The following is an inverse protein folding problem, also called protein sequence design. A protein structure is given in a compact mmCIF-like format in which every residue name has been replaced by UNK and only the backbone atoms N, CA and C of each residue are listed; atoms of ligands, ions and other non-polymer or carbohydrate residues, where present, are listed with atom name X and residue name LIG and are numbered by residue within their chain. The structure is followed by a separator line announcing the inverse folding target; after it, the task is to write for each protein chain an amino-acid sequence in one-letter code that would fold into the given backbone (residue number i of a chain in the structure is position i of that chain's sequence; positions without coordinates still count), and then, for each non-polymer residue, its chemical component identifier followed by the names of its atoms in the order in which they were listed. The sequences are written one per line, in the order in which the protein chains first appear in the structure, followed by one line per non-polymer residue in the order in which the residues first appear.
data_IF_497353385855
#
_entry.id   IF_497353385855
#
_cell.length_a   1.000
_cell.length_b   1.000
_cell.length_c   1.000
_cell.angle_alpha   90.00
_cell.angle_beta   90.00
_cell.angle_gamma   90.00
#
_symmetry.space_group_name_H-M   'P 1'
#
loop_
_entity.id
_entity.type
_entity.pdbx_description
1 polymer ?
#
# COMPACT_ATOMS: atom_id res chain seq x y z
N UNK A 1 0.24 0.37 -16.67
CA UNK A 1 -0.12 0.80 -15.20
C UNK A 1 -1.36 0.44 -14.66
N UNK A 2 -1.36 -0.20 -13.50
CA UNK A 2 -2.49 -0.66 -12.82
C UNK A 2 -2.64 -0.22 -11.50
N UNK A 3 -4.13 0.59 -11.00
CA UNK A 3 -3.72 1.39 -9.80
C UNK A 3 -4.72 0.32 -9.13
N UNK A 4 -4.66 0.08 -7.96
CA UNK A 4 -5.27 -0.89 -7.09
C UNK A 4 -5.38 0.37 -5.79
N UNK A 5 -6.15 -0.33 -4.93
CA UNK A 5 -6.67 0.49 -3.92
C UNK A 5 -7.21 -1.01 -2.66
N UNK A 6 -6.36 -0.80 -1.24
CA UNK A 6 -6.59 -1.50 -0.07
C UNK A 6 -6.83 -1.00 0.91
N UNK A 7 -7.69 -2.20 1.60
CA UNK A 7 -8.18 -1.79 2.88
C UNK A 7 -7.05 -2.17 3.79
N UNK A 8 -6.51 -1.47 4.36
CA UNK A 8 -5.38 -2.02 5.60
C UNK A 8 -6.16 -0.99 7.17
N UNK A 9 -6.52 -1.48 7.82
CA UNK A 9 -7.42 -1.40 9.04
C UNK A 9 -6.56 -1.28 9.96
N UNK A 10 -4.33 -1.16 9.58
CA UNK A 10 -4.16 -1.11 11.10
C UNK A 10 -3.40 0.70 10.64
N UNK A 11 -3.56 1.07 9.64
CA UNK A 11 -3.61 2.40 9.45
C UNK A 11 -4.08 3.46 10.86
N UNK A 12 -3.54 3.71 11.77
CA UNK A 12 -4.21 4.87 12.91
C UNK A 12 -3.54 6.14 13.05
N UNK A 13 -2.61 6.50 12.07
CA UNK A 13 -2.05 7.78 12.35
C UNK A 13 -1.30 8.17 11.38
N UNK A 14 -0.56 9.37 11.17
CA UNK A 14 0.10 10.52 9.87
C UNK A 14 1.14 9.35 10.23
N UNK A 15 2.11 9.18 10.65
CA UNK A 15 3.44 7.86 10.69
C UNK A 15 2.99 6.55 9.77
N UNK A 16 1.59 6.03 10.28
CA UNK A 16 1.50 4.79 9.25
C UNK A 16 1.22 5.05 7.97
N UNK A 17 0.88 6.43 7.32
CA UNK A 17 0.41 6.73 6.35
C UNK A 17 2.06 6.75 5.71
N UNK A 18 2.89 7.44 6.36
CA UNK A 18 4.16 7.69 5.75
C UNK A 18 5.30 6.42 5.69
N UNK A 19 4.93 5.47 6.72
CA UNK A 19 5.94 4.35 6.73
C UNK A 19 5.62 3.52 5.22
N UNK A 20 4.12 3.91 5.14
CA UNK A 20 3.40 2.39 3.92
C UNK A 20 3.86 3.65 2.63
N UNK A 21 3.89 4.62 2.86
CA UNK A 21 4.20 5.24 1.20
C UNK A 21 6.05 4.92 1.12
N UNK A 22 6.91 5.37 2.22
CA UNK A 22 8.19 4.96 2.15
C UNK A 22 8.32 3.91 1.64
N UNK A 23 8.10 2.74 2.24
CA UNK A 23 8.13 1.39 1.99
C UNK A 23 7.57 0.68 0.76
N UNK A 24 6.50 0.97 0.48
CA UNK A 24 5.77 0.35 -0.85
C UNK A 24 6.42 1.31 -2.03
N UNK A 25 6.69 2.50 -1.67
CA UNK A 25 7.61 3.06 -2.97
C UNK A 25 9.04 3.13 -3.53
N UNK A 26 9.32 2.41 -2.44
CA UNK A 26 11.00 1.48 -2.87
C UNK A 26 10.41 -0.01 -3.69
N UNK A 27 9.75 0.05 -3.90
CA UNK A 27 9.58 -1.17 -4.92
C UNK A 27 9.44 -0.58 -6.03
N UNK A 28 10.43 -1.56 -6.79
CA UNK A 28 10.92 -1.72 -8.08
C UNK A 28 9.34 -1.74 -9.09
N UNK A 29 9.40 -0.77 -9.40
CA UNK A 29 7.85 -0.64 -10.66
C UNK A 29 6.51 0.11 -10.28
N UNK A 30 6.93 0.20 -8.38
CA UNK A 30 5.92 1.08 -8.22
C UNK A 30 6.07 2.92 -8.65
N UNK A 31 4.65 3.56 -9.00
CA UNK A 31 4.92 4.91 -9.45
C UNK A 31 4.53 5.54 -8.72
N UNK A 32 3.31 5.11 -7.59
CA UNK A 32 2.83 5.97 -6.55
C UNK A 32 1.98 5.27 -5.88
N UNK A 33 1.77 6.06 -4.64
CA UNK A 33 1.29 5.56 -3.23
C UNK A 33 1.11 6.17 -2.53
N UNK A 34 -0.71 6.02 -1.97
CA UNK A 34 -1.60 7.17 -1.49
C UNK A 34 -2.15 6.48 -0.60
N UNK A 35 -1.57 6.72 0.77
CA UNK A 35 -2.09 6.47 1.73
C UNK A 35 -3.13 7.14 2.78
N UNK A 36 -4.52 6.57 3.31
CA UNK A 36 -5.32 7.53 3.52
C UNK A 36 -5.81 7.60 4.85
N UNK A 37 -5.22 7.60 6.51
CA UNK A 37 -5.90 7.34 7.07
C UNK A 37 -6.81 7.29 7.75
N UNK A 38 -7.62 8.77 7.50
CA UNK A 38 -9.17 8.77 7.86
C UNK A 38 -10.49 7.56 7.37
N UNK A 39 -9.90 6.87 5.95
CA UNK A 39 -10.60 5.70 5.62
C UNK A 39 -9.68 4.60 5.62
N UNK A 40 -8.80 4.54 6.03
CA UNK A 40 -7.52 3.30 6.54
C UNK A 40 -7.64 2.60 4.97
N UNK A 41 -6.73 3.23 3.55
CA UNK A 41 -7.04 2.87 2.43
C UNK A 41 -5.89 3.21 1.91
N UNK A 42 -5.61 2.51 0.92
CA UNK A 42 -3.97 2.76 0.62
C UNK A 42 -4.17 2.56 -1.11
N UNK A 43 -3.99 3.15 -2.03
CA UNK A 43 -4.11 3.79 -3.50
C UNK A 43 -2.38 3.56 -3.86
N UNK A 44 -2.46 2.56 -4.83
CA UNK A 44 -1.00 2.36 -5.10
C UNK A 44 -1.22 1.96 -6.88
N UNK A 45 -0.16 2.72 -7.37
CA UNK A 45 -0.18 2.59 -8.92
C UNK A 45 0.68 1.76 -9.46
N UNK A 46 1.09 0.69 -9.99
CA UNK A 46 2.59 -0.04 -10.06
C UNK A 46 2.21 -0.16 -11.43
N UNK A 47 3.56 -0.78 -12.16
CA UNK A 47 4.01 -1.74 -13.49
C UNK A 47 4.49 -2.40 -13.12
N UNK A 48 4.71 -3.78 -14.06
CA UNK A 48 6.05 -4.71 -14.16
C UNK A 48 7.39 -3.82 -13.87
N UNK A 49 8.19 -4.72 -13.04
CA UNK A 49 8.22 -5.83 -12.34
C UNK A 49 7.55 -5.98 -10.87
N UNK A 50 6.73 -4.89 -10.73
CA UNK A 50 6.03 -5.16 -9.41
C UNK A 50 4.48 -5.96 -9.31
N UNK A 51 4.12 -6.54 -8.32
CA UNK A 51 3.16 -7.37 -8.39
C UNK A 51 1.99 -7.41 -7.38
N UNK A 52 1.07 -7.63 -7.40
CA UNK A 52 0.11 -7.31 -6.33
C UNK A 52 0.72 -7.98 -5.04
N UNK A 53 0.93 -9.18 -5.49
CA UNK A 53 1.03 -10.07 -4.31
C UNK A 53 2.51 -9.98 -3.40
N UNK A 54 3.34 -9.38 -4.41
CA UNK A 54 4.55 -8.68 -4.09
C UNK A 54 4.41 -7.62 -2.79
N UNK A 55 3.45 -7.12 -3.44
CA UNK A 55 2.77 -5.72 -2.63
C UNK A 55 2.18 -6.09 -1.32
N UNK A 56 1.26 -6.91 -1.06
CA UNK A 56 0.46 -7.13 -0.26
C UNK A 56 1.74 -7.89 0.72
N UNK A 57 2.59 -9.13 -0.08
CA UNK A 57 3.80 -9.46 1.07
C UNK A 57 4.39 -8.40 1.72
N UNK A 58 4.83 -7.09 1.20
CA UNK A 58 5.56 -5.99 1.47
C UNK A 58 4.61 -5.35 2.65
N UNK A 59 3.24 -5.11 2.43
CA UNK A 59 2.43 -4.76 3.63
C UNK A 59 2.63 -5.46 4.85
N UNK A 60 2.47 -6.68 4.37
CA UNK A 60 2.24 -7.84 5.89
C UNK A 60 3.81 -7.55 6.65
N UNK A 61 4.68 -7.81 6.24
CA UNK A 61 5.97 -7.27 6.31
C UNK A 61 6.13 -5.87 7.08
N UNK A 62 5.89 -5.07 6.66
CA UNK A 62 5.92 -3.92 7.58
C UNK A 62 4.69 -3.47 9.11
N UNK A 63 4.01 -4.73 8.94
CA UNK A 63 2.57 -4.77 10.11
C UNK A 63 1.79 -4.41 9.68
N UNK A 64 1.44 -4.00 8.36
CA UNK A 64 0.58 -2.99 8.01
C UNK A 64 -0.07 -4.20 6.76
N UNK A 65 -0.62 -5.59 7.40
CA UNK A 65 -1.23 -6.04 6.07
C UNK A 65 -2.44 -5.93 5.60
N UNK A 66 -2.62 -6.08 4.28
CA UNK A 66 -4.23 -5.75 3.72
C UNK A 66 -5.25 -6.58 4.04
N UNK A 67 -6.63 -6.22 4.44
CA UNK A 67 -7.61 -6.88 4.58
C UNK A 67 -8.12 -7.13 3.45
N UNK A 68 -7.99 -6.63 2.39
CA UNK A 68 -9.02 -6.90 1.27
C UNK A 68 -9.17 -5.61 0.40
N UNK A 69 -9.26 -5.67 -0.94
CA UNK A 69 -10.20 -4.27 -1.40
C UNK A 69 -10.78 -3.87 -1.54
N UNK A 70 -10.07 -2.61 -1.13
CA UNK A 70 -11.41 -1.41 -0.67
C UNK A 70 -12.40 -1.23 -1.96
N UNK A 71 -12.29 -1.58 -3.09
CA UNK A 71 -13.03 -1.15 -4.25
C UNK A 71 -13.75 -2.02 -4.58
#
# INVERSE_FOLDING_TARGET
MTTVKYSVPNISCGHCVHTIQMEISEVEGVQSVTAHEDTKEVEITFDVPATEDGIKALMAEINYPVAGLAV
#
